data_IF_253816455774
#
_entry.id   IF_253816455774
#
_cell.length_a   1.000
_cell.length_b   1.000
_cell.length_c   1.000
_cell.angle_alpha   90.00
_cell.angle_beta   90.00
_cell.angle_gamma   90.00
#
_symmetry.space_group_name_H-M   'P 1'
#
loop_
_entity.id
_entity.type
_entity.pdbx_description
1 polymer ?
#
# COMPACT_ATOMS: atom_id res chain seq x y z
N UNK A 1 3.43 -0.65 10.12
CA UNK A 1 2.78 -0.56 11.22
C UNK A 1 1.10 -1.20 11.56
N UNK A 2 0.19 -0.65 10.34
CA UNK A 2 -1.49 -0.64 10.45
C UNK A 2 -1.26 -1.94 9.52
N UNK A 3 -0.73 -2.26 8.35
CA UNK A 3 -0.97 -3.54 7.88
C UNK A 3 -0.29 -5.24 8.18
N UNK A 4 0.37 -5.12 8.94
CA UNK A 4 1.24 -6.45 9.17
C UNK A 4 2.20 -6.80 7.93
N UNK A 5 3.03 -8.01 8.52
CA UNK A 5 3.98 -8.27 7.72
C UNK A 5 3.10 -8.92 6.12
N UNK A 6 1.70 -9.26 6.52
CA UNK A 6 1.07 -10.23 5.69
C UNK A 6 -0.01 -9.63 5.21
N UNK A 7 0.02 -8.51 5.40
CA UNK A 7 -0.74 -7.00 4.49
C UNK A 7 -2.46 -7.51 5.31
N UNK A 8 -2.52 -8.42 6.56
CA UNK A 8 -3.83 -8.70 7.20
C UNK A 8 -4.14 -7.53 8.13
N UNK A 9 -3.21 -7.62 9.13
CA UNK A 9 -3.52 -6.85 10.36
C UNK A 9 -4.76 -5.86 10.64
N UNK A 10 -4.68 -5.00 9.47
CA UNK A 10 -6.01 -4.33 10.00
C UNK A 10 -6.14 -3.20 11.12
N UNK A 11 -5.02 -2.96 11.63
CA UNK A 11 -5.31 -1.76 12.24
C UNK A 11 -5.21 -0.50 11.71
N UNK A 12 -6.10 0.21 12.48
CA UNK A 12 -6.87 1.65 12.65
C UNK A 12 -7.81 1.37 11.46
N UNK A 13 -8.42 0.43 10.82
CA UNK A 13 -9.06 0.04 9.76
C UNK A 13 -8.27 -0.26 8.41
N UNK A 14 -7.07 -0.56 8.86
CA UNK A 14 -6.97 -0.49 7.47
C UNK A 14 -7.45 -1.92 6.56
N UNK A 15 -7.29 -1.91 4.96
CA UNK A 15 -7.77 -3.02 4.57
C UNK A 15 -7.00 -4.42 4.33
N UNK A 16 -7.55 -5.69 4.20
CA UNK A 16 -6.57 -6.54 4.13
C UNK A 16 -5.59 -6.63 2.50
N UNK A 17 -5.08 -6.51 2.59
CA UNK A 17 -4.01 -6.33 1.22
C UNK A 17 -4.28 -7.72 0.56
N UNK A 18 -4.41 -9.06 0.64
CA UNK A 18 -4.46 -10.15 0.42
C UNK A 18 -5.31 -10.51 -0.29
N UNK A 19 -6.48 -9.73 -0.08
CA UNK A 19 -7.92 -9.76 -1.15
C UNK A 19 -7.94 -8.68 -2.25
N UNK A 20 -6.76 -7.68 -2.14
CA UNK A 20 -7.35 -6.08 -3.11
C UNK A 20 -7.12 -6.79 -4.54
N UNK A 21 -8.27 -5.70 -5.39
CA UNK A 21 -8.40 -5.84 -6.78
C UNK A 21 -7.75 -4.77 -7.51
N UNK A 22 -7.05 -3.99 -6.65
CA UNK A 22 -6.49 -2.77 -6.95
C UNK A 22 -5.68 -3.46 -8.15
N UNK A 23 -5.84 -2.23 -9.44
CA UNK A 23 -4.61 -2.05 -10.17
C UNK A 23 -3.22 -1.48 -10.03
N UNK A 24 -2.18 -1.27 -10.40
CA UNK A 24 -0.58 -0.81 -9.88
C UNK A 24 -0.93 0.83 -9.65
N UNK A 25 -1.70 1.27 -10.86
CA UNK A 25 -1.91 2.77 -10.75
C UNK A 25 -2.69 3.06 -9.70
N UNK A 26 -3.62 2.30 -9.43
CA UNK A 26 -4.37 2.63 -7.96
C UNK A 26 -3.77 2.25 -6.91
N UNK A 27 -2.92 1.49 -6.79
CA UNK A 27 -1.98 1.15 -5.62
C UNK A 27 -1.27 2.50 -5.37
N UNK A 28 -0.77 2.86 -6.70
CA UNK A 28 0.66 4.00 -6.54
C UNK A 28 -0.35 5.39 -6.35
N UNK A 29 -1.45 5.65 -6.69
CA UNK A 29 -2.67 6.73 -6.32
C UNK A 29 -2.29 7.08 -4.75
N UNK A 30 -2.43 5.91 -4.30
CA UNK A 30 -3.27 5.68 -2.80
C UNK A 30 -1.85 5.63 -1.94
N UNK A 31 -0.83 5.18 -2.08
CA UNK A 31 0.79 5.03 -1.63
C UNK A 31 0.81 6.58 -1.73
N UNK A 32 0.96 7.19 -3.00
CA UNK A 32 1.08 8.99 -3.05
C UNK A 32 0.41 9.63 -2.44
N UNK A 33 -0.83 9.81 -2.43
CA UNK A 33 -1.76 10.45 -1.70
C UNK A 33 -2.80 9.98 -0.82
N UNK A 34 -2.14 9.39 -0.19
CA UNK A 34 -3.10 8.49 1.35
C UNK A 34 -4.46 8.09 1.01
N UNK A 35 -4.68 7.57 1.74
CA UNK A 35 -6.34 7.46 1.93
C UNK A 35 -7.21 7.30 3.01
N UNK A 36 -8.43 7.47 3.30
CA UNK A 36 -8.65 7.87 4.86
C UNK A 36 -7.70 8.35 5.95
N UNK A 37 -7.15 7.29 6.36
CA UNK A 37 -6.20 7.68 7.50
C UNK A 37 -5.17 7.13 7.27
N UNK A 38 -4.79 6.41 6.02
CA UNK A 38 -3.86 6.17 5.81
C UNK A 38 -2.80 7.39 5.10
N UNK A 39 -1.79 7.52 5.30
CA UNK A 39 -1.38 8.84 5.10
C UNK A 39 -0.26 8.56 4.01
N UNK A 40 -0.26 9.81 3.14
CA UNK A 40 0.66 9.97 2.26
C UNK A 40 2.20 9.57 2.13
N UNK A 41 2.42 8.56 1.58
CA UNK A 41 3.79 8.22 1.63
C UNK A 41 5.08 8.91 0.53
N UNK A 42 4.08 9.72 0.06
CA UNK A 42 5.00 10.73 -1.48
C UNK A 42 6.65 11.13 -0.53
N UNK A 43 6.35 11.63 0.29
CA UNK A 43 7.56 12.58 0.28
C UNK A 43 8.77 11.48 1.17
N UNK A 44 8.03 9.90 1.58
CA UNK A 44 8.73 9.77 2.33
C UNK A 44 9.55 8.46 1.60
N UNK A 45 8.85 8.31 0.68
CA UNK A 45 9.17 7.01 -0.41
C UNK A 45 10.27 7.77 -1.61
N UNK A 46 10.00 9.16 -1.30
CA UNK A 46 11.13 9.94 -2.23
C UNK A 46 11.00 9.93 -3.99
N UNK A 47 11.48 8.86 -4.54
CA UNK A 47 11.40 8.50 -5.65
C UNK A 47 10.32 7.24 -6.10
N UNK A 48 10.14 7.23 -7.37
CA UNK A 48 9.13 6.42 -8.67
C UNK A 48 9.75 5.21 -8.41
N UNK A 49 11.15 4.89 -8.07
CA UNK A 49 11.87 3.21 -7.82
C UNK A 49 10.92 2.92 -6.71
N UNK A 50 11.54 3.55 -5.46
CA UNK A 50 10.95 3.15 -4.25
C UNK A 50 9.39 2.53 -4.14
N UNK A 51 8.96 3.70 -4.95
CA UNK A 51 7.20 3.48 -4.61
C UNK A 51 7.15 2.59 -5.80
N UNK A 52 7.61 1.61 -6.95
CA UNK A 52 7.15 0.82 -7.36
C UNK A 52 7.96 -0.40 -6.98
N UNK A 53 8.76 -0.66 -6.21
CA UNK A 53 9.20 -1.64 -5.11
C UNK A 53 8.03 -1.95 -4.32
N UNK A 54 7.78 -0.94 -3.26
CA UNK A 54 6.80 -1.14 -2.61
C UNK A 54 4.92 -1.63 -3.25
N UNK A 55 4.70 -1.09 -4.94
CA UNK A 55 3.81 -1.81 -5.33
C UNK A 55 4.07 -3.17 -5.83
N UNK A 56 5.19 -3.86 -6.16
CA UNK A 56 5.65 -5.03 -5.93
C UNK A 56 5.46 -5.59 -4.90
N UNK A 57 5.63 -4.93 -4.09
CA UNK A 57 5.79 -6.37 -2.55
C UNK A 57 4.19 -6.25 -2.41
N UNK A 58 3.56 -5.47 -2.74
CA UNK A 58 2.35 -5.11 -1.65
C UNK A 58 1.22 -6.15 -2.85
N UNK A 59 1.53 -6.36 -4.20
CA UNK A 59 1.41 -7.27 -4.98
C UNK A 59 1.93 -9.08 -4.50
N UNK A 60 3.08 -8.95 -4.30
CA UNK A 60 3.41 -10.31 -3.38
C UNK A 60 2.25 -10.73 -2.72
N UNK A 61 1.70 -9.86 -1.59
CA UNK A 61 0.79 -10.39 -0.77
C UNK A 61 -0.37 -10.74 -1.00
N UNK A 62 -1.50 -10.18 -2.20
CA UNK A 62 -2.11 -11.10 -2.84
C UNK A 62 -1.84 -12.38 -3.11
N UNK A 63 -3.07 -13.19 -2.82
CA UNK A 63 -3.23 -14.59 -3.08
C UNK A 63 -4.52 -14.65 -4.39
#
# INVERSE_FOLDING_TARGET
SCHGEDGKLGSSGAKDLSVSKLNDKQIEKIIRKGKNAMPSQEAILETDENIKLVIEHVKTLKK
#
